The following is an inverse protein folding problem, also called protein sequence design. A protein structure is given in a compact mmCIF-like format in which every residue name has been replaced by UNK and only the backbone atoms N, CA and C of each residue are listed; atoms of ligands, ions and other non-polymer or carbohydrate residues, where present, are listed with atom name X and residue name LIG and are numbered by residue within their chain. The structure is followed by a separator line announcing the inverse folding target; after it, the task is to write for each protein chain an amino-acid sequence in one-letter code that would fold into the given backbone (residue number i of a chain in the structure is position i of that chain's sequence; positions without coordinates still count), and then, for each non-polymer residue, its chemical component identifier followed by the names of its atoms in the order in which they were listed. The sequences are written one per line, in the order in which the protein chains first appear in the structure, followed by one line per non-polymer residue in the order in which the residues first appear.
data_IF_436700641712
#
_entry.id   IF_436700641712
#
_cell.length_a   1.000
_cell.length_b   1.000
_cell.length_c   1.000
_cell.angle_alpha   90.00
_cell.angle_beta   90.00
_cell.angle_gamma   90.00
#
_symmetry.space_group_name_H-M   'P 1'
#
loop_
_entity.id
_entity.type
_entity.pdbx_description
1 polymer ?
#
# COMPACT_ATOMS: atom_id res chain seq x y z
N UNK A 1 -15.97 -10.23 -6.39
CA UNK A 1 -14.65 -10.61 -6.00
C UNK A 1 -14.50 -12.05 -6.13
N UNK A 2 -13.59 -12.57 -7.40
CA UNK A 2 -12.98 -13.70 -7.41
C UNK A 2 -12.07 -14.24 -6.28
N UNK A 3 -11.93 -15.52 -6.61
CA UNK A 3 -10.88 -16.03 -5.51
C UNK A 3 -9.44 -15.79 -5.81
N UNK A 4 -9.01 -15.53 -7.19
CA UNK A 4 -8.05 -15.34 -7.23
C UNK A 4 -7.50 -13.24 -7.41
N UNK A 5 -8.53 -12.50 -7.46
CA UNK A 5 -8.85 -10.72 -7.14
C UNK A 5 -8.53 -10.86 -5.63
N UNK A 6 -8.93 -12.20 -4.72
CA UNK A 6 -9.15 -11.77 -3.09
C UNK A 6 -7.17 -12.35 -2.63
N UNK A 7 -6.62 -13.09 -3.33
CA UNK A 7 -5.66 -14.14 -2.86
C UNK A 7 -4.71 -12.52 -3.54
N UNK A 8 -4.81 -11.94 -4.69
CA UNK A 8 -3.87 -10.71 -4.98
C UNK A 8 -4.00 -9.61 -4.36
N UNK A 9 -4.95 -9.33 -3.61
CA UNK A 9 -4.89 -8.39 -2.64
C UNK A 9 -4.52 -9.00 -1.24
N UNK A 10 -4.63 -9.99 -0.13
CA UNK A 10 -4.47 -10.12 0.66
C UNK A 10 -2.44 -10.67 0.69
N UNK A 11 -2.05 -10.87 -0.64
CA UNK A 11 -0.64 -10.93 -1.05
C UNK A 11 0.28 -9.39 -0.75
N UNK A 12 -0.81 -8.31 -1.40
CA UNK A 12 -0.28 -7.05 -1.26
C UNK A 12 -0.44 -6.35 0.09
N UNK A 13 -1.44 -6.88 0.98
CA UNK A 13 -1.50 -6.33 2.66
C UNK A 13 -0.33 -6.93 3.27
N UNK A 14 -0.04 -8.84 2.79
CA UNK A 14 0.94 -8.94 3.51
C UNK A 14 2.19 -8.47 2.97
N UNK A 15 2.37 -8.28 2.22
CA UNK A 15 3.97 -7.20 1.45
C UNK A 15 4.48 -6.35 2.06
N UNK A 16 2.98 -5.26 2.07
CA UNK A 16 3.09 -3.68 2.76
C UNK A 16 3.39 -4.04 4.50
N UNK A 17 2.97 -4.83 5.11
CA UNK A 17 3.06 -5.52 6.38
C UNK A 17 4.64 -6.00 6.38
N UNK A 18 5.33 -6.80 5.66
CA UNK A 18 6.64 -7.31 6.14
C UNK A 18 7.65 -5.69 5.60
N UNK A 19 7.26 -5.24 4.87
CA UNK A 19 8.20 -3.69 4.92
C UNK A 19 8.18 -3.15 5.91
N UNK A 20 6.81 -2.66 6.57
CA UNK A 20 7.08 -2.04 8.07
C UNK A 20 7.79 -3.12 9.31
N UNK A 21 7.07 -4.60 9.23
CA UNK A 21 8.16 -4.78 10.20
C UNK A 21 9.40 -5.25 10.02
N UNK A 22 10.35 -5.02 8.82
CA UNK A 22 11.28 -5.25 8.25
C UNK A 22 12.28 -3.85 9.17
N UNK A 23 11.44 -2.88 8.73
CA UNK A 23 11.73 -1.42 9.42
C UNK A 23 12.02 -1.49 11.26
N UNK A 24 11.08 -2.17 11.87
CA UNK A 24 10.90 -2.63 13.43
C UNK A 24 12.00 -3.05 13.54
N UNK A 25 12.04 -4.34 12.70
CA UNK A 25 13.47 -5.55 12.91
C UNK A 25 14.30 -4.96 13.48
N UNK A 26 14.52 -3.73 12.54
CA UNK A 26 16.21 -3.05 12.18
C UNK A 26 16.47 -2.10 13.17
N UNK A 27 15.28 -1.98 14.43
CA UNK A 27 15.40 -1.17 15.22
C UNK A 27 14.77 0.46 14.63
N UNK A 28 14.35 0.81 13.63
CA UNK A 28 13.30 1.65 13.38
C UNK A 28 12.60 2.11 14.19
N UNK A 29 12.05 3.53 13.96
CA UNK A 29 11.15 4.41 14.50
C UNK A 29 9.67 3.72 14.27
N UNK A 30 8.58 3.57 14.47
CA UNK A 30 7.16 3.23 14.47
C UNK A 30 6.35 3.89 13.18
N UNK A 31 6.82 5.35 13.07
CA UNK A 31 6.84 6.17 12.12
C UNK A 31 7.12 5.35 10.77
N UNK A 32 8.50 5.41 11.13
CA UNK A 32 9.38 4.97 9.15
C UNK A 32 8.94 3.72 9.67
N UNK A 33 8.41 2.83 10.11
CA UNK A 33 7.51 1.50 9.70
C UNK A 33 6.28 1.79 9.05
N UNK A 34 5.13 2.57 9.64
CA UNK A 34 4.35 2.87 9.59
C UNK A 34 4.02 3.51 7.86
N UNK A 35 5.01 4.52 7.57
CA UNK A 35 5.28 5.31 6.07
C UNK A 35 5.86 4.28 4.73
N UNK A 36 6.67 3.41 5.69
CA UNK A 36 7.18 2.49 4.90
C UNK A 36 6.21 1.11 4.47
N UNK A 37 4.95 0.84 4.95
CA UNK A 37 3.76 -0.15 4.77
C UNK A 37 3.12 0.45 3.67
N UNK A 38 3.10 2.05 4.44
CA UNK A 38 1.71 2.79 3.48
C UNK A 38 2.52 3.10 1.96
N UNK A 39 3.59 3.34 2.18
CA UNK A 39 3.98 3.10 0.98
C UNK A 39 4.07 2.41 -0.06
N UNK A 40 4.52 0.97 0.13
CA UNK A 40 4.62 -0.38 -0.33
C UNK A 40 3.12 -0.81 -0.37
N UNK A 41 1.28 -0.12 0.01
CA UNK A 41 0.45 0.24 -0.57
C UNK A 41 0.31 0.56 -1.77
N UNK A 42 0.87 1.98 -1.46
CA UNK A 42 0.64 3.59 -2.64
C UNK A 42 1.24 2.68 -4.11
N UNK A 43 2.09 2.05 -3.48
CA UNK A 43 3.16 1.50 -4.90
C UNK A 43 2.27 0.21 -5.54
N UNK A 44 1.32 -0.49 -5.22
CA UNK A 44 0.50 -1.63 -5.05
C UNK A 44 -0.49 -0.91 -6.00
N UNK A 45 -0.61 -1.63 -7.54
CA UNK A 45 -1.47 -0.68 -8.32
C UNK A 45 -3.35 -1.76 -8.08
N UNK A 46 -3.07 -2.82 -7.01
CA UNK A 46 -4.57 -3.12 -6.19
C UNK A 46 -4.96 -2.19 -5.42
N UNK A 47 -4.50 -1.60 -4.94
CA UNK A 47 -5.28 -0.55 -3.72
C UNK A 47 -4.76 1.04 -4.43
N UNK A 48 -6.17 1.41 -3.65
CA UNK A 48 -6.74 2.86 -4.38
C UNK A 48 -5.67 3.83 -3.46
N UNK A 49 -4.74 3.93 -3.41
CA UNK A 49 -3.37 4.90 -2.75
C UNK A 49 -2.57 4.90 -3.68
N UNK A 50 -1.91 6.55 -3.52
CA UNK A 50 -0.72 6.63 -4.04
C UNK A 50 -0.84 6.68 -6.06
N UNK A 51 0.03 5.83 -6.19
CA UNK A 51 -0.04 5.41 -7.68
C UNK A 51 -1.14 4.54 -7.97
N UNK A 52 -1.80 3.56 -7.26
CA UNK A 52 -3.54 3.03 -7.88
C UNK A 52 -4.84 4.04 -7.02
N UNK A 53 -3.99 5.79 -6.89
CA UNK A 53 -5.13 6.17 -7.24
C UNK A 53 -6.35 6.40 -8.67
N UNK A 54 -7.51 6.03 -8.10
CA UNK A 54 -8.67 6.14 -9.22
C UNK A 54 -8.71 7.40 -9.55
N UNK A 55 -8.36 7.78 -11.01
CA UNK A 55 -8.48 9.00 -11.65
C UNK A 55 -10.20 9.28 -11.13
N UNK A 56 -10.31 10.62 -10.75
CA UNK A 56 -11.73 11.45 -10.61
C UNK A 56 -11.95 11.28 -12.20
N UNK A 57 -13.53 11.61 -12.12
CA UNK A 57 -14.11 12.39 -13.35
C UNK A 57 -13.32 12.66 -14.57
N UNK A 58 -12.34 13.37 -13.98
CA UNK A 58 -11.92 14.37 -15.39
C UNK A 58 -10.35 13.70 -15.35
N UNK A 59 -9.96 12.81 -15.18
CA UNK A 59 -8.61 11.99 -15.31
C UNK A 59 -7.15 12.49 -14.39
N UNK A 60 -8.25 12.71 -13.52
CA UNK A 60 -6.46 13.83 -12.71
C UNK A 60 -6.50 12.90 -11.31
N UNK A 61 -5.08 12.50 -11.11
CA UNK A 61 -4.88 11.82 -8.93
C UNK A 61 -4.95 13.11 -8.74
N UNK A 62 -5.94 12.67 -7.48
CA UNK A 62 -6.30 13.29 -6.16
C UNK A 62 -6.33 13.11 -5.37
N UNK A 63 -4.96 12.88 -4.87
CA UNK A 63 -4.20 12.52 -3.92
C UNK A 63 -4.54 13.53 -2.53
N UNK A 64 -5.64 13.00 -1.91
CA UNK A 64 -5.63 14.01 -0.23
C UNK A 64 -4.77 12.82 0.94
N UNK A 65 -3.66 13.74 1.63
CA UNK A 65 -2.83 13.35 2.47
C UNK A 65 -3.75 14.04 3.62
#
# INVERSE_FOLDING_TARGET
MSSDEEKQLRAGLFHATEQGYAVLAKGGSATDAVETAVRALEDNPLFNAGKGAVFNRDGVNQLEA
#
